data_IF_143071879037
#
_entry.id   IF_143071879037
#
_cell.length_a   1.000
_cell.length_b   1.000
_cell.length_c   1.000
_cell.angle_alpha   90.00
_cell.angle_beta   90.00
_cell.angle_gamma   90.00
#
_symmetry.space_group_name_H-M   'P 1'
#
loop_
_entity.id
_entity.type
_entity.pdbx_description
1 polymer ?
#
# COMPACT_ATOMS: atom_id res chain seq x y z
N UNK A 1 -13.05 16.96 14.71
CA UNK A 1 -13.43 15.51 14.68
C UNK A 1 -13.36 15.32 13.28
N UNK A 2 -12.72 14.51 12.45
CA UNK A 2 -12.54 14.36 11.01
C UNK A 2 -13.43 13.28 10.73
N UNK A 3 -13.99 13.98 9.57
CA UNK A 3 -15.54 13.07 8.71
C UNK A 3 -14.38 11.66 8.18
N UNK A 4 -15.37 10.86 8.10
CA UNK A 4 -14.43 9.75 7.11
C UNK A 4 -13.89 9.96 5.54
N UNK A 5 -14.73 11.07 5.37
CA UNK A 5 -14.39 11.89 3.54
C UNK A 5 -13.48 12.69 4.04
N UNK A 6 -13.03 12.98 4.31
CA UNK A 6 -11.63 13.57 5.22
C UNK A 6 -10.39 12.78 5.04
N UNK A 7 -10.62 11.76 5.87
CA UNK A 7 -9.72 10.74 5.97
C UNK A 7 -9.86 9.79 4.81
N UNK A 8 -10.17 9.61 4.05
CA UNK A 8 -10.13 8.95 2.52
C UNK A 8 -9.72 9.77 1.54
N UNK A 9 -9.77 11.41 1.57
CA UNK A 9 -9.23 11.91 0.78
C UNK A 9 -7.82 12.41 1.57
N UNK A 10 -7.48 11.90 2.39
CA UNK A 10 -5.80 11.98 2.96
C UNK A 10 -5.23 10.15 2.53
N UNK A 11 -5.81 9.49 2.46
CA UNK A 11 -5.18 8.28 1.92
C UNK A 11 -5.41 8.33 0.38
N UNK A 12 -6.35 8.86 -0.45
CA UNK A 12 -6.78 8.95 -1.85
C UNK A 12 -5.48 9.90 -2.31
N UNK A 13 -4.99 10.74 -1.69
CA UNK A 13 -3.49 11.58 -1.85
C UNK A 13 -2.84 10.45 -1.80
N UNK A 14 -2.55 9.54 -1.21
CA UNK A 14 -1.57 8.91 -0.87
C UNK A 14 -1.73 7.69 -1.95
N UNK A 15 -2.36 7.03 -2.31
CA UNK A 15 -2.71 6.22 -3.64
C UNK A 15 -3.37 6.27 -4.96
N UNK A 16 -3.08 7.50 -5.08
CA UNK A 16 -3.26 8.50 -6.39
C UNK A 16 -4.35 7.70 -7.35
N UNK A 17 -5.60 7.77 -6.68
CA UNK A 17 -6.87 7.88 -7.37
C UNK A 17 -7.50 8.99 -7.69
N UNK A 18 -7.49 9.60 -8.68
CA UNK A 18 -8.17 10.87 -9.00
C UNK A 18 -9.79 11.01 -9.44
N UNK A 19 -10.53 11.76 -9.22
CA UNK A 19 -11.63 11.87 -9.60
C UNK A 19 -11.79 13.76 -10.08
N UNK A 20 -12.07 14.26 -11.10
CA UNK A 20 -12.43 15.83 -11.21
C UNK A 20 -13.33 16.27 -10.76
N UNK A 21 -13.45 16.83 -9.72
CA UNK A 21 -13.88 17.67 -8.40
C UNK A 21 -13.24 18.64 -7.91
N UNK A 22 -13.64 19.87 -7.48
CA UNK A 22 -13.10 20.86 -7.28
C UNK A 22 -12.62 20.40 -5.41
N UNK A 23 -11.14 20.29 -5.50
CA UNK A 23 -10.75 19.89 -3.62
C UNK A 23 -11.10 21.45 -3.02
N UNK A 24 -12.08 20.88 -1.46
CA UNK A 24 -11.93 21.88 -0.73
C UNK A 24 -10.29 22.15 -0.08
N UNK A 25 -9.88 23.17 0.01
CA UNK A 25 -8.88 23.70 0.70
C UNK A 25 -8.80 22.80 2.06
N UNK A 26 -8.07 21.91 2.18
CA UNK A 26 -7.41 20.79 3.41
C UNK A 26 -6.70 22.17 4.09
N UNK A 27 -7.77 22.34 5.00
CA UNK A 27 -6.82 23.46 6.74
C UNK A 27 -5.77 21.99 7.11
N UNK A 28 -4.63 22.83 7.04
CA UNK A 28 -3.37 21.87 7.78
C UNK A 28 -4.05 21.32 9.22
N UNK A 29 -4.31 20.18 9.12
CA UNK A 29 -4.39 19.33 10.31
C UNK A 29 -3.81 19.67 11.65
N UNK A 30 -3.82 20.57 12.39
CA UNK A 30 -3.31 21.20 13.42
C UNK A 30 -3.39 19.45 14.86
N UNK A 31 -1.94 19.33 14.96
CA UNK A 31 -2.10 17.87 15.86
C UNK A 31 -3.29 16.75 15.63
N UNK A 32 -2.98 16.22 14.60
CA UNK A 32 -3.40 14.65 13.91
C UNK A 32 -2.58 13.68 15.02
N UNK A 33 -3.36 13.11 16.05
CA UNK A 33 -2.83 12.16 16.98
C UNK A 33 -2.43 10.93 15.99
N UNK A 34 -2.20 10.05 16.62
CA UNK A 34 -2.02 8.59 15.49
C UNK A 34 -3.26 7.87 16.27
N UNK A 35 -3.62 7.95 17.13
CA UNK A 35 -5.47 7.48 18.02
C UNK A 35 -6.46 8.01 17.07
N UNK A 36 -6.51 9.35 16.43
CA UNK A 36 -7.28 10.28 15.50
C UNK A 36 -7.11 9.81 14.39
N UNK A 37 -6.28 8.81 13.68
CA UNK A 37 -6.15 8.35 12.25
C UNK A 37 -6.64 6.92 12.37
N UNK A 38 -7.26 6.59 13.57
CA UNK A 38 -7.85 4.77 13.61
C UNK A 38 -8.89 4.99 14.38
N UNK A 39 -8.98 6.63 14.38
CA UNK A 39 -11.18 6.55 14.85
C UNK A 39 -11.74 7.08 13.59
N UNK A 40 -12.49 5.87 13.34
CA UNK A 40 -13.63 6.38 12.16
C UNK A 40 -14.44 5.25 12.91
N UNK A 41 -16.10 5.77 12.74
CA UNK A 41 -17.55 5.50 12.62
C UNK A 41 -17.74 3.98 11.93
N UNK A 42 -17.92 2.83 12.40
CA UNK A 42 -18.48 1.56 11.75
C UNK A 42 -19.55 1.86 11.37
N UNK A 43 -19.46 1.72 9.83
CA UNK A 43 -20.64 2.24 8.87
C UNK A 43 -21.43 0.69 8.61
N UNK A 44 -20.99 -0.02 8.84
CA UNK A 44 -21.52 -1.82 8.50
C UNK A 44 -20.99 -2.60 9.41
N UNK A 45 -21.68 -3.76 8.99
CA UNK A 45 -20.88 -4.98 9.83
C UNK A 45 -19.62 -6.06 9.94
N UNK A 46 -19.13 -5.46 8.86
CA UNK A 46 -18.02 -6.26 8.35
C UNK A 46 -17.38 -5.53 8.20
N UNK A 47 -15.51 -5.23 8.37
CA UNK A 47 -14.49 -4.06 7.67
C UNK A 47 -13.77 -4.72 7.16
N UNK A 48 -13.26 -4.69 5.57
CA UNK A 48 -12.38 -4.89 4.90
C UNK A 48 -11.27 -3.85 4.97
N UNK A 49 -10.01 -4.64 5.38
CA UNK A 49 -8.70 -4.15 5.33
C UNK A 49 -7.83 -4.48 4.22
N UNK A 50 -7.61 -3.68 2.84
CA UNK A 50 -6.55 -4.10 1.98
C UNK A 50 -5.25 -3.69 1.74
N UNK A 51 -4.78 -4.38 2.14
CA UNK A 51 -3.02 -4.27 1.29
C UNK A 51 -2.81 -4.76 0.02
N UNK A 52 -1.69 -3.68 -0.29
CA UNK A 52 -1.08 -3.88 -2.03
C UNK A 52 0.39 -3.68 -1.78
N UNK A 53 1.11 -4.42 -2.80
CA UNK A 53 2.50 -3.39 -3.17
C UNK A 53 3.43 -3.22 -1.70
N UNK A 54 3.77 -4.38 -0.94
CA UNK A 54 4.47 -4.11 0.11
C UNK A 54 5.86 -4.21 0.19
N UNK A 55 6.35 -4.78 -1.33
CA UNK A 55 7.76 -4.80 -1.74
C UNK A 55 8.52 -5.25 -0.47
N UNK A 56 8.27 -6.36 0.56
CA UNK A 56 9.58 -6.78 1.08
C UNK A 56 9.63 -5.97 2.28
N UNK A 57 8.78 -4.50 2.36
CA UNK A 57 9.19 -3.91 3.28
C UNK A 57 9.16 -4.43 4.44
N UNK A 58 9.61 -5.15 5.50
CA UNK A 58 9.72 -5.24 6.67
C UNK A 58 9.66 -4.23 7.87
N UNK A 59 11.14 -3.51 7.43
CA UNK A 59 10.93 -1.93 8.52
C UNK A 59 10.67 -0.93 7.60
N UNK A 60 10.14 0.42 8.76
CA UNK A 60 10.50 1.53 7.83
C UNK A 60 11.94 1.87 6.95
N UNK A 61 11.68 2.82 6.28
CA UNK A 61 13.12 3.08 5.52
C UNK A 61 12.46 5.10 5.04
N UNK A 62 14.18 5.24 4.37
CA UNK A 62 13.85 6.28 3.97
C UNK A 62 13.50 5.95 2.53
N UNK A 63 12.27 6.68 2.32
CA UNK A 63 11.66 6.66 0.88
C UNK A 63 12.08 7.99 0.00
N UNK A 64 12.42 7.41 -1.05
CA UNK A 64 12.72 8.80 -2.19
C UNK A 64 12.17 8.59 -3.25
N UNK A 65 11.11 9.79 -3.97
CA UNK A 65 10.27 9.18 -4.80
C UNK A 65 11.42 9.80 -5.69
N UNK A 66 10.93 9.16 -6.96
CA UNK A 66 11.96 9.63 -8.10
C UNK A 66 11.74 10.82 -8.17
N UNK A 67 12.96 11.28 -9.07
CA UNK A 67 12.78 12.53 -9.79
C UNK A 67 12.26 13.16 -11.11
N UNK A 68 11.95 12.10 -11.87
CA UNK A 68 11.18 12.14 -12.88
C UNK A 68 10.45 11.22 -12.94
N UNK A 69 9.25 11.46 -13.84
CA UNK A 69 8.40 10.27 -14.32
C UNK A 69 7.80 10.98 -15.95
N UNK A 70 8.60 10.31 -16.68
CA UNK A 70 8.37 10.50 -18.02
C UNK A 70 7.06 10.24 -18.60
N UNK A 71 5.73 10.96 -19.03
CA UNK A 71 4.58 10.79 -19.75
C UNK A 71 5.14 10.70 -21.24
N UNK A 72 4.60 10.09 -22.52
CA UNK A 72 4.39 9.74 -24.17
C UNK A 72 3.62 10.96 -24.28
N UNK A 73 4.17 11.87 -25.87
CA UNK A 73 3.00 12.18 -26.17
C UNK A 73 2.09 13.44 -25.47
N UNK A 74 0.71 13.24 -25.40
CA UNK A 74 -0.47 14.31 -24.27
C UNK A 74 -0.22 13.91 -23.53
N UNK A 75 0.62 12.97 -22.84
CA UNK A 75 0.53 12.33 -21.21
C UNK A 75 2.05 12.95 -20.87
N UNK A 76 2.44 13.74 -21.37
CA UNK A 76 3.69 14.53 -21.04
C UNK A 76 3.35 15.84 -19.72
N UNK A 77 3.75 15.86 -18.83
CA UNK A 77 3.42 16.60 -17.90
C UNK A 77 2.24 16.91 -17.20
N UNK A 78 1.18 15.83 -17.56
CA UNK A 78 0.45 15.79 -16.34
C UNK A 78 0.21 14.61 -15.50
N UNK A 79 -0.85 14.59 -14.60
CA UNK A 79 -0.86 13.37 -13.87
C UNK A 79 -1.43 11.92 -14.62
N UNK A 80 -0.14 10.96 -14.24
CA UNK A 80 0.18 10.54 -13.24
C UNK A 80 1.56 11.05 -13.52
N UNK A 81 2.12 11.63 -14.29
CA UNK A 81 3.51 11.87 -15.03
C UNK A 81 4.09 13.25 -14.10
N UNK A 82 3.85 13.71 -12.73
CA UNK A 82 3.95 14.97 -12.76
C UNK A 82 5.08 14.72 -11.23
N UNK A 83 6.14 14.99 -10.59
CA UNK A 83 7.13 15.16 -9.72
C UNK A 83 7.67 16.20 -9.17
N UNK A 84 8.76 15.99 -8.09
CA UNK A 84 8.67 16.95 -7.26
C UNK A 84 7.61 18.29 -7.39
N UNK A 85 8.47 19.63 -7.46
CA UNK A 85 7.99 20.91 -7.39
C UNK A 85 6.73 21.25 -8.67
N UNK A 86 6.40 20.53 -9.63
CA UNK A 86 5.54 20.70 -10.29
C UNK A 86 4.06 19.75 -9.82
N UNK A 87 4.53 18.70 -9.08
CA UNK A 87 3.43 17.95 -8.34
C UNK A 87 2.73 18.91 -7.12
N UNK A 88 3.94 18.78 -6.38
CA UNK A 88 3.83 20.21 -5.53
C UNK A 88 2.44 21.05 -5.73
N UNK A 89 3.04 22.01 -6.87
CA UNK A 89 1.99 23.04 -7.51
C UNK A 89 0.50 22.77 -8.36
N UNK A 90 0.84 21.68 -8.64
CA UNK A 90 -0.68 20.70 -9.36
C UNK A 90 -1.55 20.36 -8.34
N UNK A 91 -0.90 19.85 -6.95
CA UNK A 91 -1.80 19.33 -6.08
C UNK A 91 -2.24 20.29 -5.00
N UNK A 92 -1.39 21.29 -4.82
CA UNK A 92 -1.51 22.65 -3.93
C UNK A 92 -1.22 22.23 -2.60
N UNK A 93 -0.12 21.46 -2.51
CA UNK A 93 1.00 21.03 -1.75
C UNK A 93 1.76 22.05 -1.11
N UNK A 94 1.88 22.22 0.20
CA UNK A 94 2.38 23.39 0.73
C UNK A 94 4.06 22.86 0.66
N UNK A 95 5.05 23.32 0.65
CA UNK A 95 6.81 22.97 0.92
C UNK A 95 6.72 22.74 2.34
N UNK A 96 7.41 21.65 2.63
CA UNK A 96 8.32 21.77 4.06
C UNK A 96 7.13 21.00 4.85
N UNK A 97 6.34 19.78 4.54
CA UNK A 97 5.10 19.85 5.16
C UNK A 97 5.37 18.17 5.07
N UNK A 98 4.86 17.45 6.30
CA UNK A 98 4.85 15.82 6.21
C UNK A 98 4.06 15.00 4.36
N UNK A 99 3.24 15.95 3.70
CA UNK A 99 2.51 15.53 2.77
C UNK A 99 4.09 15.73 1.55
N UNK A 100 4.21 16.88 1.55
CA UNK A 100 5.26 17.06 0.27
C UNK A 100 6.47 15.85 0.61
N UNK A 101 6.99 15.67 2.10
CA UNK A 101 8.21 14.86 2.26
C UNK A 101 7.84 13.16 1.44
N UNK A 102 6.23 12.91 2.01
CA UNK A 102 5.81 11.07 1.47
C UNK A 102 5.53 11.50 -0.23
N UNK A 103 5.63 12.67 -0.31
CA UNK A 103 5.17 12.60 -2.30
C UNK A 103 6.05 13.19 -3.41
N UNK A 104 7.29 14.04 -3.11
CA UNK A 104 8.40 14.06 -3.12
C UNK A 104 9.72 14.30 -2.98
N UNK A 105 10.71 14.48 -3.74
CA UNK A 105 11.61 14.39 -3.46
C UNK A 105 12.73 16.11 -2.95
N UNK A 106 11.60 16.90 -3.13
CA UNK A 106 11.99 18.61 -3.04
C UNK A 106 12.58 18.59 -0.93
N UNK A 107 13.21 19.36 -1.11
CA UNK A 107 14.03 19.14 0.18
C UNK A 107 13.83 17.92 1.10
N UNK A 108 14.43 17.05 0.32
CA UNK A 108 14.22 15.71 0.92
C UNK A 108 15.23 15.61 2.32
N UNK A 109 16.64 15.76 1.96
CA UNK A 109 17.78 16.21 3.33
C UNK A 109 16.93 16.35 4.30
N UNK A 110 16.65 17.55 4.50
CA UNK A 110 16.13 18.18 5.68
C UNK A 110 14.71 17.94 6.09
N UNK A 111 13.95 17.22 5.06
CA UNK A 111 12.24 16.40 5.55
C UNK A 111 12.47 15.27 6.29
N UNK A 112 13.67 14.67 5.90
CA UNK A 112 14.26 13.41 5.96
C UNK A 112 14.66 13.34 7.71
N UNK A 113 15.46 14.37 7.75
CA UNK A 113 15.67 14.52 9.42
C UNK A 113 14.75 14.52 10.06
N UNK A 114 13.73 15.67 9.91
CA UNK A 114 12.52 16.24 10.91
C UNK A 114 11.25 14.99 10.72
N UNK A 115 11.48 14.16 9.81
CA UNK A 115 9.61 13.30 9.84
C UNK A 115 10.63 12.10 9.67
N UNK A 116 11.83 11.69 9.24
CA UNK A 116 12.41 10.27 9.35
C UNK A 116 11.77 9.31 8.30
N UNK A 117 11.55 7.94 9.03
CA UNK A 117 11.50 7.02 7.84
C UNK A 117 10.29 6.56 7.87
N UNK A 118 9.68 6.23 6.86
CA UNK A 118 8.14 5.87 5.82
C UNK A 118 8.23 4.71 6.19
N UNK A 119 6.65 4.11 5.91
CA UNK A 119 6.75 2.66 5.91
C UNK A 119 6.63 1.49 6.60
N UNK A 120 6.74 0.33 6.46
CA UNK A 120 7.35 -0.70 7.51
C UNK A 120 5.84 -1.21 7.18
N UNK A 121 6.26 -2.73 7.05
CA UNK A 121 4.94 -4.04 7.65
C UNK A 121 4.83 -4.18 9.17
N UNK A 122 5.90 -3.38 10.05
CA UNK A 122 5.58 -3.62 11.16
C UNK A 122 5.09 -2.60 12.22
N UNK A 123 4.48 -0.97 11.09
CA UNK A 123 3.73 -0.21 11.32
C UNK A 123 2.56 -0.62 10.79
N UNK A 124 1.87 -1.15 9.65
CA UNK A 124 1.01 -2.43 8.58
C UNK A 124 0.02 -2.79 10.17
N UNK A 125 0.97 -3.37 10.11
CA UNK A 125 0.87 -4.98 11.56
C UNK A 125 0.34 -4.44 12.85
N UNK A 126 0.68 -2.85 13.19
CA UNK A 126 0.57 -2.20 14.30
C UNK A 126 -1.10 -1.67 14.38
N UNK A 127 -1.10 -1.15 13.02
CA UNK A 127 -2.30 -0.37 12.41
C UNK A 127 -3.70 -1.48 12.38
N UNK A 128 -3.52 -2.56 11.32
CA UNK A 128 -4.31 -3.80 11.16
C UNK A 128 -4.77 -4.54 12.66
N UNK A 129 -3.55 -4.49 13.69
CA UNK A 129 -3.92 -4.91 15.12
C UNK A 129 -4.71 -3.67 15.97
N UNK A 130 -4.44 -3.50 15.49
CA UNK A 130 -5.55 -2.03 16.52
C UNK A 130 -6.96 -1.68 16.08
N UNK A 131 -6.99 -2.12 14.82
CA UNK A 131 -8.53 -1.85 13.70
C UNK A 131 -9.41 -3.31 14.56
N UNK A 132 -8.59 -4.42 14.02
CA UNK A 132 -8.96 -5.53 15.00
C UNK A 132 -9.32 -5.50 16.22
N UNK A 133 -8.74 -5.16 17.11
CA UNK A 133 -9.04 -4.94 18.64
C UNK A 133 -10.01 -4.15 18.92
N UNK A 134 -10.43 -3.18 17.99
CA UNK A 134 -11.38 -1.75 17.77
C UNK A 134 -12.91 -2.66 17.43
N UNK A 135 -12.98 -3.38 16.30
CA UNK A 135 -14.02 -3.83 15.53
C UNK A 135 -14.60 -5.28 16.12
N UNK A 136 -13.60 -6.14 16.83
CA UNK A 136 -13.50 -7.61 16.66
C UNK A 136 -13.12 -8.23 15.62
N UNK A 137 -12.38 -8.76 15.75
CA UNK A 137 -11.63 -9.87 14.84
C UNK A 137 -12.53 -10.74 13.97
N UNK A 138 -13.47 -11.32 14.11
CA UNK A 138 -14.30 -11.95 13.44
C UNK A 138 -15.44 -11.17 12.77
N UNK A 139 -15.13 -9.69 12.55
CA UNK A 139 -15.31 -8.33 11.55
C UNK A 139 -14.79 -7.79 10.82
N UNK A 140 -13.38 -8.56 11.30
CA UNK A 140 -12.43 -7.82 10.14
C UNK A 140 -11.51 -8.28 9.05
N UNK A 141 -12.27 -8.69 7.90
CA UNK A 141 -11.30 -9.49 6.49
C UNK A 141 -9.80 -8.60 6.04
N UNK A 142 -8.77 -9.22 6.29
CA UNK A 142 -7.88 -8.51 6.08
C UNK A 142 -7.29 -9.09 4.05
N UNK A 143 -7.42 -8.57 3.07
CA UNK A 143 -6.96 -9.00 2.12
C UNK A 143 -5.45 -8.50 1.45
N UNK A 144 -4.73 -9.46 1.06
CA UNK A 144 -3.49 -8.90 0.22
C UNK A 144 -3.64 -9.07 -1.32
N UNK A 145 -3.36 -8.15 -2.21
CA UNK A 145 -3.37 -7.55 -3.33
C UNK A 145 -2.43 -8.33 -4.15
N UNK A 146 -0.99 -8.61 -3.11
CA UNK A 146 0.13 -9.05 -3.81
C UNK A 146 1.02 -8.04 -4.12
N UNK A 147 1.99 -8.67 -4.94
CA UNK A 147 3.62 -7.73 -4.44
C UNK A 147 4.16 -7.43 -3.55
N UNK A 148 3.80 -8.53 -2.76
CA UNK A 148 3.99 -8.55 -1.37
C UNK A 148 5.78 -9.37 -0.75
N UNK A 149 5.77 -10.31 -1.71
CA UNK A 149 6.97 -11.49 -1.88
C UNK A 149 8.47 -11.07 -2.29
N UNK A 150 8.28 -9.18 -2.72
CA UNK A 150 9.84 -9.07 -3.29
C UNK A 150 10.16 -7.62 -3.29
N UNK A 151 11.54 -7.26 -3.51
CA UNK A 151 11.24 -5.12 -3.34
C UNK A 151 12.70 -5.20 -2.54
N UNK A 152 12.98 -6.36 -1.13
CA UNK A 152 13.71 -6.26 -0.79
C UNK A 152 15.39 -6.78 -0.57
N UNK A 153 15.96 -7.03 -0.41
CA UNK A 153 17.58 -7.56 -0.08
C UNK A 153 17.60 -8.77 0.56
N UNK A 154 16.28 -9.01 1.81
CA UNK A 154 16.53 -10.37 2.39
C UNK A 154 15.56 -11.14 1.33
N UNK A 155 14.66 -10.36 1.18
CA UNK A 155 13.55 -11.28 0.37
C UNK A 155 14.07 -11.65 -0.89
N UNK A 156 14.81 -11.08 -1.33
CA UNK A 156 15.76 -11.55 -2.81
C UNK A 156 16.86 -13.14 -2.44
N UNK A 157 17.12 -12.92 -0.91
CA UNK A 157 18.25 -13.77 -0.45
C UNK A 157 17.29 -15.33 -0.17
N UNK A 158 15.99 -14.88 0.67
CA UNK A 158 15.20 -15.85 0.88
C UNK A 158 14.42 -16.41 -0.23
N UNK A 159 14.02 -15.68 -1.30
CA UNK A 159 13.13 -15.89 -2.46
C UNK A 159 12.23 -15.79 -2.16
N UNK A 160 11.17 -14.94 -0.99
CA UNK A 160 10.35 -14.99 -0.54
C UNK A 160 9.75 -15.17 0.73
N UNK A 161 10.66 -16.45 0.96
CA UNK A 161 10.32 -16.91 2.36
C UNK A 161 9.88 -15.90 3.84
N UNK A 162 10.52 -15.08 3.95
CA UNK A 162 10.85 -13.82 4.96
C UNK A 162 9.24 -13.30 5.49
N UNK A 163 8.73 -12.63 3.83
CA UNK A 163 7.60 -12.41 3.64
C UNK A 163 6.24 -13.32 3.47
N UNK A 164 6.58 -14.14 3.08
CA UNK A 164 5.67 -15.91 3.84
C UNK A 164 5.63 -15.92 5.39
N UNK A 165 6.58 -15.97 5.83
CA UNK A 165 6.40 -16.05 7.62
C UNK A 165 5.88 -14.61 8.50
N UNK A 166 5.95 -13.19 7.49
CA UNK A 166 5.70 -12.32 7.86
C UNK A 166 4.39 -12.04 7.79
N UNK A 167 3.58 -12.39 6.62
CA UNK A 167 2.31 -12.69 6.47
C UNK A 167 1.41 -13.85 7.19
N UNK A 168 1.79 -14.99 7.68
CA UNK A 168 1.20 -16.03 8.41
C UNK A 168 0.88 -14.98 9.99
N UNK A 169 2.42 -14.30 10.37
CA UNK A 169 2.14 -13.73 11.63
C UNK A 169 0.58 -12.30 11.62
N UNK A 170 0.72 -11.92 10.64
CA UNK A 170 -0.42 -10.78 10.00
C UNK A 170 -1.68 -11.37 9.78
N UNK A 171 -1.50 -12.81 9.83
CA UNK A 171 -3.03 -13.46 9.32
C UNK A 171 -4.20 -12.80 8.30
N UNK A 172 -3.45 -12.62 6.83
CA UNK A 172 -4.78 -12.21 5.98
C UNK A 172 -5.61 -13.55 5.90
N UNK A 173 -6.66 -12.87 4.95
CA UNK A 173 -8.05 -13.90 5.38
C UNK A 173 -8.30 -14.72 3.61
N UNK A 174 -6.90 -14.16 2.91
CA UNK A 174 -6.76 -14.39 0.99
C UNK A 174 -5.70 -13.81 1.10
N UNK A 175 -5.24 -13.78 0.05
CA UNK A 175 -3.85 -13.29 -0.69
C UNK A 175 -3.93 -13.34 -2.33
N UNK A 176 -3.95 -12.70 -3.32
CA UNK A 176 -3.87 -12.98 -5.25
C UNK A 176 -1.75 -12.64 -4.51
N UNK A 177 -1.88 -13.12 -6.04
CA UNK A 177 -0.29 -12.66 -6.64
C UNK A 177 -0.43 -11.72 -7.72
N UNK A 178 0.44 -11.12 -8.15
CA UNK A 178 0.95 -10.39 -8.68
C UNK A 178 2.54 -10.94 -9.31
N UNK A 179 3.70 -10.01 -8.85
CA UNK A 179 5.28 -9.90 -9.04
C UNK A 179 5.26 -11.55 -8.66
N UNK A 180 4.87 -11.88 -7.57
CA UNK A 180 5.26 -13.41 -6.91
C UNK A 180 5.08 -14.15 -8.02
N UNK A 181 4.74 -14.38 -9.28
CA UNK A 181 5.05 -15.58 -10.24
C UNK A 181 6.59 -15.25 -10.90
N UNK A 182 6.71 -14.49 -10.72
CA UNK A 182 8.55 -14.29 -10.78
C UNK A 182 9.35 -14.86 -10.43
N UNK A 183 9.22 -15.66 -8.96
CA UNK A 183 9.65 -16.69 -8.97
C UNK A 183 9.82 -17.94 -9.43
N UNK A 184 9.24 -18.03 -10.07
CA UNK A 184 9.22 -19.24 -10.88
C UNK A 184 8.04 -19.98 -10.14
N UNK A 185 7.47 -20.79 -11.07
CA UNK A 185 6.28 -21.79 -10.89
C UNK A 185 7.11 -22.88 -9.36
N UNK A 186 7.66 -23.81 -9.67
CA UNK A 186 8.52 -24.31 -8.30
C UNK A 186 8.38 -23.62 -7.19
N UNK A 187 8.85 -22.76 -7.03
CA UNK A 187 9.12 -21.92 -6.45
C UNK A 187 7.71 -20.82 -4.85
N UNK A 188 6.97 -20.88 -6.37
CA UNK A 188 5.70 -20.31 -6.31
C UNK A 188 4.93 -20.84 -5.63
N UNK A 189 4.95 -22.34 -5.51
CA UNK A 189 3.84 -23.72 -5.76
C UNK A 189 4.91 -24.08 -3.88
N UNK A 190 5.67 -23.87 -3.53
CA UNK A 190 6.61 -24.20 -2.15
C UNK A 190 6.53 -23.11 -1.49
N UNK A 191 6.33 -21.69 -1.44
CA UNK A 191 5.89 -20.56 -0.95
C UNK A 191 4.22 -20.30 -0.64
N UNK A 192 3.16 -20.91 -1.20
CA UNK A 192 2.04 -21.09 -1.00
C UNK A 192 1.34 -22.25 -0.26
N UNK A 193 2.39 -23.14 -0.26
CA UNK A 193 1.85 -24.46 0.67
C UNK A 193 2.38 -24.44 1.78
N UNK A 194 3.51 -22.99 1.93
CA UNK A 194 3.82 -22.72 3.14
C UNK A 194 3.11 -21.70 4.02
N UNK A 195 2.01 -21.04 3.19
CA UNK A 195 1.42 -19.52 3.40
C UNK A 195 0.06 -20.20 4.11
N UNK A 196 -0.56 -19.37 5.67
CA UNK A 196 -1.30 -19.85 5.87
C UNK A 196 -2.58 -19.75 5.29
N UNK A 197 -3.24 -18.47 4.99
CA UNK A 197 -4.19 -18.24 4.03
C UNK A 197 -4.26 -18.71 2.63
N UNK A 198 -5.72 -18.76 1.72
CA UNK A 198 -6.05 -18.97 0.75
C UNK A 198 -4.96 -17.86 -0.72
N UNK A 199 -3.69 -18.76 -1.32
CA UNK A 199 -3.84 -17.89 -2.39
C UNK A 199 -4.26 -18.09 -3.75
N UNK A 200 -5.40 -16.73 -4.05
CA UNK A 200 -6.40 -17.06 -4.89
C UNK A 200 -5.67 -16.93 -6.42
N UNK A 201 -5.39 -17.74 -7.65
CA UNK A 201 -5.26 -17.20 -8.63
C UNK A 201 -6.21 -17.34 -10.05
N UNK A 202 -7.73 -16.79 -9.73
CA UNK A 202 -8.51 -17.22 -10.73
C UNK A 202 -8.02 -16.84 -12.29
N UNK A 203 -7.03 -16.43 -12.39
CA UNK A 203 -6.47 -16.76 -13.99
C UNK A 203 -5.50 -17.49 -14.28
N UNK A 204 -5.28 -18.86 -13.08
CA UNK A 204 -4.91 -20.18 -13.33
C UNK A 204 -6.27 -20.55 -13.26
N UNK A 205 -7.04 -20.60 -13.21
CA UNK A 205 -8.91 -21.72 -13.16
C UNK A 205 -9.02 -21.37 -14.02
N UNK A 206 -8.50 -20.15 -15.02
CA UNK A 206 -9.14 -20.15 -16.53
C UNK A 206 -8.63 -20.97 -17.89
N UNK A 207 -7.18 -20.98 -17.28
CA UNK A 207 -6.30 -21.80 -18.18
C UNK A 207 -6.56 -23.51 -18.41
N UNK A 208 -6.55 -23.73 -16.58
CA UNK A 208 -7.06 -25.48 -16.60
C UNK A 208 -8.58 -25.47 -16.66
N UNK A 209 -9.48 -24.62 -17.24
CA UNK A 209 -10.88 -25.42 -17.65
C UNK A 209 -10.81 -24.85 -19.06
N UNK A 210 -9.57 -24.32 -19.48
CA UNK A 210 -9.91 -24.45 -21.25
C UNK A 210 -8.99 -25.84 -21.40
N UNK A 211 -8.05 -26.12 -20.78
CA UNK A 211 -7.70 -27.56 -20.57
C UNK A 211 -8.38 -28.62 -20.86
N UNK A 212 -9.68 -29.25 -20.41
CA UNK A 212 -10.41 -30.28 -19.85
C UNK A 212 -11.71 -30.08 -21.03
N UNK A 213 -11.64 -28.82 -22.19
CA UNK A 213 -12.66 -29.12 -23.74
C UNK A 213 -11.58 -30.18 -24.59
N UNK A 214 -10.95 -29.81 -25.00
CA UNK A 214 -9.68 -30.49 -25.75
C UNK A 214 -9.81 -32.43 -25.51
N UNK A 215 -10.46 -32.90 -24.58
CA UNK A 215 -10.72 -34.28 -24.61
C UNK A 215 -11.75 -35.04 -25.29
#
# INVERSE_FOLDING_TARGET
MFSRREFLQYLSVMGGLFSTSSFPTIASPKNITEADLLKFDSKGQVTLLHITDMHAQLKPIYFRPPSENYGVGDFEGIPPHLVGRDFLRHFAIEKNTPLAYAHTMVDYVSLAKEYGKLGGLDRTAYLIKSIREERGNDKVLLLDGGDTWQGSYTSLQTQGMDMVSAMNLLSPDAMVGHWEFTLGKERLKELTEQLDCPFIGCLLYTSDAADEVDG
#
